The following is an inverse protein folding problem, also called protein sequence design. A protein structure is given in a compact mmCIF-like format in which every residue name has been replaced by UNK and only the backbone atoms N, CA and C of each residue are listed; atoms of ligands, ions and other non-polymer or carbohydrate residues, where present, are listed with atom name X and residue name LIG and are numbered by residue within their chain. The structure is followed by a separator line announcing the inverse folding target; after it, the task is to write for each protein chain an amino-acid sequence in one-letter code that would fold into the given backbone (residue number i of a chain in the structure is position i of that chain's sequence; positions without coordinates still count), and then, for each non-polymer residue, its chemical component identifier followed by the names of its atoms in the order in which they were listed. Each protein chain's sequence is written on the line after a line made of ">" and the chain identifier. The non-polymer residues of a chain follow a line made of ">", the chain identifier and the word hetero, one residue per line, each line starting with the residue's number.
data_IF_697914444569
#
_entry.id   IF_697914444569
#
_cell.length_a   1.000
_cell.length_b   1.000
_cell.length_c   1.000
_cell.angle_alpha   90.00
_cell.angle_beta   90.00
_cell.angle_gamma   90.00
#
_symmetry.space_group_name_H-M   'P 1'
#
loop_
_entity.id
_entity.type
_entity.pdbx_description
1 polymer ?
#
# COMPACT_ATOMS: atom_id res chain seq x y z
N UNK A 1 13.01 15.12 15.90
CA UNK A 1 11.98 13.34 15.56
C UNK A 1 13.37 13.05 15.10
N UNK A 2 13.07 11.68 15.47
CA UNK A 2 14.17 10.13 15.41
C UNK A 2 14.04 9.78 13.88
N UNK A 3 15.03 9.18 13.26
CA UNK A 3 14.75 8.69 12.05
C UNK A 3 13.56 8.07 12.03
N UNK A 4 13.26 6.75 12.73
CA UNK A 4 12.04 6.06 13.03
C UNK A 4 10.89 6.88 13.13
N UNK A 5 10.62 7.89 13.57
CA UNK A 5 9.84 9.36 13.66
C UNK A 5 9.51 9.47 12.11
N UNK A 6 10.71 10.27 11.13
CA UNK A 6 10.58 10.77 10.40
C UNK A 6 10.31 9.67 9.20
N UNK A 7 10.86 8.38 9.44
CA UNK A 7 10.01 7.03 8.53
C UNK A 7 8.73 7.00 8.48
N UNK A 8 8.15 7.02 9.89
CA UNK A 8 6.59 6.75 9.92
C UNK A 8 6.03 7.96 9.61
N UNK A 9 6.10 9.53 9.93
CA UNK A 9 5.43 10.34 9.46
C UNK A 9 5.29 10.32 8.11
N UNK A 10 6.57 10.07 7.10
CA UNK A 10 6.42 9.96 5.52
C UNK A 10 5.65 8.76 5.36
N UNK A 11 5.57 8.05 5.96
CA UNK A 11 4.54 6.99 5.77
C UNK A 11 3.16 7.15 5.30
N UNK A 12 3.05 7.88 6.19
CA UNK A 12 1.69 8.37 6.74
C UNK A 12 1.13 9.23 5.81
N UNK A 13 2.16 10.57 5.57
CA UNK A 13 1.92 11.24 4.36
C UNK A 13 1.59 10.83 2.88
N UNK A 14 2.56 9.23 2.51
CA UNK A 14 2.16 8.88 1.41
C UNK A 14 1.15 8.10 1.08
N UNK A 15 0.36 6.89 2.64
CA UNK A 15 -0.91 6.58 2.50
C UNK A 15 -1.97 7.92 2.11
N UNK A 16 -1.93 8.97 2.68
CA UNK A 16 -2.75 10.18 2.64
C UNK A 16 -2.66 10.21 1.02
N UNK A 17 -1.45 10.44 -0.08
CA UNK A 17 -1.34 10.61 -1.15
C UNK A 17 -1.99 9.48 -1.78
N UNK A 18 -1.69 8.66 -1.55
CA UNK A 18 -2.47 7.09 -2.21
C UNK A 18 -3.99 7.31 -2.15
N UNK A 19 -4.58 7.02 -1.12
CA UNK A 19 -6.07 7.24 -1.07
C UNK A 19 -6.26 9.03 -1.64
N UNK A 20 -5.88 10.15 -1.82
CA UNK A 20 -5.96 11.30 -3.07
C UNK A 20 -5.96 10.24 -4.26
N UNK A 21 -5.04 10.03 -4.34
CA UNK A 21 -5.08 8.73 -6.20
C UNK A 21 -5.87 8.58 -6.58
N UNK A 22 -6.36 7.17 -5.18
CA UNK A 22 -7.70 6.43 -5.82
C UNK A 22 -8.40 6.89 -5.83
N UNK A 23 -8.88 8.19 -4.93
CA UNK A 23 -10.38 9.41 -4.94
C UNK A 23 -10.72 9.55 -6.72
N UNK A 24 -9.53 10.76 -7.04
CA UNK A 24 -9.25 10.91 -8.41
C UNK A 24 -9.89 9.86 -9.40
N UNK A 25 -9.37 8.82 -9.53
CA UNK A 25 -9.51 7.96 -9.93
C UNK A 25 -11.05 7.43 -10.29
N UNK A 26 -11.18 7.32 -8.61
CA UNK A 26 -13.21 7.06 -8.38
C UNK A 26 -14.02 8.11 -9.21
N UNK A 27 -13.36 9.62 -8.98
CA UNK A 27 -13.71 10.48 -9.51
C UNK A 27 -13.90 11.09 -10.72
N UNK A 28 -12.84 10.81 -11.55
CA UNK A 28 -12.72 11.56 -13.23
C UNK A 28 -11.92 10.05 -13.86
N UNK A 29 -11.90 9.35 -13.22
CA UNK A 29 -11.59 8.12 -14.45
C UNK A 29 -10.37 7.40 -14.25
N UNK A 30 -9.86 6.56 -14.52
CA UNK A 30 -8.48 5.98 -14.75
C UNK A 30 -7.49 6.53 -15.83
N UNK A 31 -8.14 7.15 -17.21
CA UNK A 31 -7.16 7.31 -18.29
C UNK A 31 -6.25 8.46 -18.26
N UNK A 32 -6.75 9.73 -17.29
CA UNK A 32 -5.87 10.68 -17.28
C UNK A 32 -5.05 10.67 -15.23
N UNK A 33 -5.37 9.75 -14.58
CA UNK A 33 -5.27 9.71 -13.79
C UNK A 33 -4.35 8.62 -12.92
N UNK A 34 -4.04 7.79 -14.38
CA UNK A 34 -3.37 6.37 -14.06
C UNK A 34 -1.99 6.80 -13.65
N UNK A 35 -1.24 7.42 -14.38
CA UNK A 35 0.45 7.68 -13.79
C UNK A 35 0.23 8.53 -12.97
N UNK A 36 -0.42 9.33 -12.30
CA UNK A 36 -0.18 9.69 -10.50
C UNK A 36 -0.22 8.42 -10.21
N UNK A 37 -1.33 7.61 -9.93
CA UNK A 37 -1.63 6.46 -8.87
C UNK A 37 -0.70 5.59 -8.56
N UNK A 38 -0.09 5.38 -10.20
CA UNK A 38 1.58 4.61 -10.24
C UNK A 38 2.45 4.72 -9.13
N UNK A 39 2.31 5.84 -9.38
CA UNK A 39 3.65 7.01 -8.57
C UNK A 39 3.66 7.08 -7.70
N UNK A 40 2.43 7.20 -6.76
CA UNK A 40 1.90 7.58 -5.47
C UNK A 40 1.81 5.83 -4.45
N UNK A 41 1.08 4.99 -5.41
CA UNK A 41 1.93 3.36 -5.56
C UNK A 41 3.24 2.83 -5.19
N UNK A 42 3.72 3.62 -5.97
CA UNK A 42 5.66 3.36 -5.69
C UNK A 42 6.29 3.99 -4.70
N UNK A 43 5.73 5.28 -4.52
CA UNK A 43 6.74 6.14 -3.12
C UNK A 43 5.83 5.75 -2.03
N UNK A 44 4.49 4.81 -1.81
CA UNK A 44 4.06 4.15 -0.56
C UNK A 44 4.85 2.92 -0.50
N UNK A 45 5.31 2.37 -1.49
CA UNK A 45 6.01 0.69 -1.95
C UNK A 45 7.64 1.43 -0.98
N UNK A 46 8.02 2.04 -1.86
CA UNK A 46 9.35 2.92 -1.25
C UNK A 46 9.71 3.06 0.44
N UNK A 47 8.59 3.45 0.86
CA UNK A 47 8.15 3.94 2.55
C UNK A 47 8.04 2.53 3.58
N UNK A 48 7.22 1.76 2.85
CA UNK A 48 7.34 0.49 3.38
C UNK A 48 8.40 -0.74 3.33
N UNK A 49 9.05 -0.24 2.21
CA UNK A 49 10.85 -1.11 1.99
C UNK A 49 11.82 -0.07 3.46
N UNK A 50 11.93 0.57 3.38
CA UNK A 50 12.27 1.56 4.17
C UNK A 50 11.93 1.16 6.23
N UNK A 51 10.85 1.35 6.12
CA UNK A 51 10.06 0.49 7.37
C UNK A 51 10.94 -0.85 7.60
N UNK A 52 11.68 -1.49 6.94
CA UNK A 52 12.45 -3.18 7.28
C UNK A 52 13.24 -2.78 7.10
N UNK A 53 13.99 -1.91 6.17
CA UNK A 53 15.25 -1.66 6.15
C UNK A 53 16.02 -1.40 7.20
N UNK A 54 15.35 0.21 7.70
CA UNK A 54 15.60 0.54 9.26
C UNK A 54 15.35 -0.11 10.39
N UNK A 55 14.65 -1.18 10.52
CA UNK A 55 13.79 -2.32 11.05
C UNK A 55 13.17 -1.34 12.15
N UNK A 56 12.31 -0.33 11.75
CA UNK A 56 11.75 0.57 12.44
C UNK A 56 10.61 -0.63 12.66
N UNK A 57 9.85 -1.51 11.49
CA UNK A 57 9.00 -3.37 12.35
C UNK A 57 9.96 -4.01 11.74
N UNK A 58 9.81 -5.24 12.42
CA UNK A 58 10.82 -6.81 11.72
C UNK A 58 9.28 -7.62 12.29
N UNK A 59 10.10 -8.48 10.83
CA UNK A 59 9.11 -9.97 10.59
C UNK A 59 10.22 -10.55 10.41
N UNK A 60 10.13 -11.86 10.04
CA UNK A 60 10.51 -12.70 9.17
C UNK A 60 9.66 -13.01 7.97
N UNK A 61 10.27 -13.50 6.95
CA UNK A 61 9.89 -14.22 5.77
C UNK A 61 8.43 -14.80 6.00
N UNK A 62 8.73 -15.63 6.73
CA UNK A 62 7.41 -16.59 6.76
C UNK A 62 6.37 -15.86 7.35
N UNK A 63 6.13 -14.87 8.55
CA UNK A 63 5.06 -14.06 9.09
C UNK A 63 4.70 -12.91 7.95
N UNK A 64 5.63 -12.37 7.21
CA UNK A 64 5.20 -11.43 6.42
C UNK A 64 4.51 -12.08 4.95
N UNK A 65 4.57 -13.69 4.68
CA UNK A 65 4.14 -14.38 3.80
C UNK A 65 2.58 -14.81 4.45
N UNK A 66 2.83 -15.23 5.97
CA UNK A 66 1.56 -15.74 6.42
C UNK A 66 0.39 -14.25 6.71
N UNK A 67 1.05 -13.81 6.61
CA UNK A 67 0.27 -12.07 7.21
C UNK A 67 -0.50 -11.91 5.34
N UNK A 68 0.36 -11.78 4.49
CA UNK A 68 -0.36 -11.53 3.12
C UNK A 68 -1.66 -12.76 2.30
N UNK A 69 -1.27 -14.03 2.64
CA UNK A 69 -1.87 -14.77 2.70
C UNK A 69 -3.44 -14.97 3.49
N UNK A 70 -3.02 -14.62 4.67
CA UNK A 70 -4.25 -14.47 5.58
C UNK A 70 -4.77 -13.05 5.04
N UNK A 71 -4.44 -12.12 4.51
CA UNK A 71 -5.38 -11.38 3.65
C UNK A 71 -5.66 -11.69 2.65
N UNK A 72 -5.06 -11.99 1.75
CA UNK A 72 -5.41 -12.63 0.39
C UNK A 72 -7.02 -14.16 0.84
N UNK A 73 -7.31 -14.61 1.72
CA UNK A 73 -7.87 -15.69 2.06
C UNK A 73 -9.40 -14.86 2.17
N UNK A 74 -9.28 -13.76 3.68
CA UNK A 74 -10.35 -13.25 4.02
C UNK A 74 -11.07 -12.09 2.59
N UNK A 75 -10.43 -11.73 1.91
CA UNK A 75 -10.93 -10.97 0.40
C UNK A 75 -11.50 -12.12 -0.36
N UNK A 76 -11.16 -13.14 -0.70
CA UNK A 76 -12.00 -14.13 -1.06
C UNK A 76 -12.74 -14.38 -0.36
N UNK A 77 -13.19 -14.50 0.91
CA UNK A 77 -14.95 -14.74 1.34
C UNK A 77 -15.40 -13.73 1.43
N UNK A 78 -14.68 -12.24 1.66
CA UNK A 78 -15.57 -11.29 2.21
C UNK A 78 -15.75 -10.12 0.43
N UNK A 79 -15.63 -10.39 -0.41
CA UNK A 79 -15.17 -9.38 -1.38
C UNK A 79 -14.60 -10.63 -2.79
N UNK A 80 -15.30 -9.49 -3.74
CA UNK A 80 -15.40 -10.19 -5.43
C UNK A 80 -14.31 -10.18 -5.99
N UNK A 81 -13.14 -9.60 -5.47
CA UNK A 81 -12.04 -9.29 -6.43
C UNK A 81 -11.32 -10.32 -7.11
N UNK A 82 -11.71 -11.52 -6.57
CA UNK A 82 -10.79 -12.90 -7.02
C UNK A 82 -11.74 -13.00 -7.86
N UNK A 83 -12.97 -13.18 -8.07
CA UNK A 83 -14.15 -13.98 -8.96
C UNK A 83 -14.16 -13.21 -10.59
N UNK A 84 -13.64 -14.08 -11.22
CA UNK A 84 -13.73 -13.80 -12.68
C UNK A 84 -14.73 -13.03 -13.13
N UNK A 85 -14.84 -11.91 -13.48
CA UNK A 85 -15.41 -10.85 -14.50
C UNK A 85 -15.14 -11.16 -15.98
N UNK A 86 -15.67 -11.42 -16.57
CA UNK A 86 -15.36 -11.80 -17.95
C UNK A 86 -16.62 -11.65 -18.45
#
# INVERSE_FOLDING_TARGET
>A
MTRNEEIMTILQEECAEVIQAVSKVKRFGMSENHSALVKELCDLQAMIELMYEFQVVNCTIDQKFENIFQKRQKLKKFSRIFESNS
#
